data_IF_995997022924
#
_entry.id   IF_995997022924
#
_cell.length_a   1.000
_cell.length_b   1.000
_cell.length_c   1.000
_cell.angle_alpha   90.00
_cell.angle_beta   90.00
_cell.angle_gamma   90.00
#
_symmetry.space_group_name_H-M   'P 1'
#
loop_
_entity.id
_entity.type
_entity.pdbx_description
1 polymer ?
#
# COMPACT_ATOMS: atom_id res chain seq x y z
N UNK A 1 15.48 -10.90 5.97
CA UNK A 1 15.18 -10.19 4.85
C UNK A 1 13.34 -10.45 4.67
N UNK A 2 12.96 -9.04 4.18
CA UNK A 2 11.43 -8.84 4.23
C UNK A 2 11.04 -9.72 3.10
N UNK A 3 9.72 -10.09 3.06
CA UNK A 3 8.78 -10.90 1.96
C UNK A 3 7.77 -10.00 1.52
N UNK A 4 7.69 -9.92 0.37
CA UNK A 4 6.59 -8.72 -0.19
C UNK A 4 5.92 -10.00 -1.23
N UNK A 5 4.52 -10.05 -0.95
CA UNK A 5 3.75 -10.88 -1.60
C UNK A 5 3.15 -10.02 -2.69
N UNK A 6 3.46 -9.80 -3.95
CA UNK A 6 3.17 -8.98 -5.55
C UNK A 6 2.26 -9.87 -6.09
N UNK A 7 0.38 -9.56 -5.97
CA UNK A 7 -0.26 -10.25 -6.58
C UNK A 7 -0.88 -9.60 -8.27
N UNK A 8 -1.06 -10.90 -8.92
CA UNK A 8 -1.06 -10.19 -10.60
C UNK A 8 -2.00 -10.92 -10.95
N UNK A 9 -2.82 -10.13 -11.59
CA UNK A 9 -4.28 -10.58 -12.53
C UNK A 9 -4.24 -10.63 -14.21
N UNK A 10 -2.65 -10.76 -14.24
CA UNK A 10 -2.04 -10.15 -15.87
C UNK A 10 -2.70 -9.62 -16.36
N UNK A 11 -3.23 -8.19 -15.71
CA UNK A 11 -3.48 -6.80 -16.73
C UNK A 11 -2.64 -5.69 -16.74
N UNK A 12 -3.12 -5.03 -17.71
CA UNK A 12 -1.68 -3.70 -17.71
C UNK A 12 -1.85 -3.07 -16.61
N UNK A 13 -2.85 -3.04 -15.48
CA UNK A 13 -2.75 -2.53 -14.34
C UNK A 13 -1.80 -2.89 -13.17
N UNK A 14 -1.99 -4.24 -13.05
CA UNK A 14 -1.10 -5.19 -12.16
C UNK A 14 0.39 -4.76 -12.48
N UNK A 15 0.63 -4.66 -13.67
CA UNK A 15 2.25 -4.20 -14.03
C UNK A 15 3.28 -3.02 -12.77
N UNK A 16 1.87 -2.27 -12.61
CA UNK A 16 2.27 -0.81 -11.97
C UNK A 16 2.80 -1.53 -10.10
N UNK A 17 1.82 -2.02 -9.52
CA UNK A 17 2.44 -3.38 -8.84
C UNK A 17 3.53 -3.94 -8.74
N UNK A 18 4.13 -4.53 -9.43
CA UNK A 18 5.37 -4.99 -9.98
C UNK A 18 6.59 -4.76 -10.27
N UNK A 19 6.35 -3.11 -10.86
CA UNK A 19 7.13 -2.34 -11.04
C UNK A 19 7.45 -1.82 -9.64
N UNK A 20 6.51 -1.53 -8.74
CA UNK A 20 6.73 -0.95 -7.17
C UNK A 20 7.30 -1.64 -6.32
N UNK A 21 7.02 -3.03 -6.24
CA UNK A 21 7.80 -4.33 -5.78
C UNK A 21 9.37 -4.22 -6.23
N UNK A 22 9.56 -4.42 -7.23
CA UNK A 22 10.74 -4.12 -7.64
C UNK A 22 11.53 -3.36 -7.45
N UNK A 23 11.20 -2.10 -7.88
CA UNK A 23 11.43 -0.56 -6.79
C UNK A 23 11.99 -0.15 -5.61
N UNK A 24 10.94 -0.93 -4.62
CA UNK A 24 11.31 -1.48 -2.93
C UNK A 24 12.48 -2.06 -2.68
N UNK A 25 11.94 -3.59 -3.51
CA UNK A 25 13.28 -4.48 -3.05
C UNK A 25 14.46 -4.30 -3.76
N UNK A 26 15.05 -3.40 -4.42
CA UNK A 26 15.87 -2.56 -4.81
C UNK A 26 16.78 -1.96 -4.05
N UNK A 27 15.61 -1.18 -3.07
CA UNK A 27 16.57 -0.21 -2.15
C UNK A 27 16.44 -0.63 -0.68
N UNK A 28 15.60 -1.99 -0.02
CA UNK A 28 15.64 -2.57 0.76
C UNK A 28 15.84 -4.18 1.05
N UNK A 29 16.57 -4.98 1.50
CA UNK A 29 16.84 -6.58 1.39
C UNK A 29 15.78 -7.09 1.25
N UNK A 30 15.03 -7.51 0.07
CA UNK A 30 13.24 -8.14 0.33
C UNK A 30 13.51 -9.09 -0.63
N UNK A 31 12.56 -10.16 -0.25
CA UNK A 31 12.51 -11.47 -1.65
C UNK A 31 11.03 -10.90 -2.07
N UNK A 32 10.67 -10.91 -3.19
CA UNK A 32 9.68 -11.36 -3.78
C UNK A 32 8.83 -11.94 -4.13
N UNK A 33 7.40 -12.55 -4.11
CA UNK A 33 6.96 -13.51 -4.34
C UNK A 33 5.99 -13.14 -5.33
N UNK A 34 5.65 -13.45 -7.13
CA UNK A 34 5.20 -13.19 -7.48
C UNK A 34 4.04 -13.91 -7.20
N UNK A 35 2.86 -13.76 -7.27
CA UNK A 35 1.72 -14.61 -6.99
C UNK A 35 0.57 -14.43 -7.88
N UNK A 36 0.19 -15.54 -8.50
CA UNK A 36 -1.55 -15.34 -9.17
C UNK A 36 -2.06 -16.41 -8.50
N UNK A 37 -3.72 -16.03 -8.85
CA UNK A 37 -4.66 -17.17 -8.30
C UNK A 37 -5.46 -17.48 -9.61
N UNK A 38 -5.08 -18.68 -9.81
CA UNK A 38 -6.02 -19.04 -11.48
C UNK A 38 -6.98 -19.44 -10.94
N UNK A 39 -8.19 -18.85 -11.59
CA UNK A 39 -9.64 -19.26 -11.29
C UNK A 39 -9.81 -20.67 -12.02
N UNK A 40 -10.40 -21.54 -10.76
CA UNK A 40 -10.92 -22.92 -11.17
C UNK A 40 -10.83 -23.68 -10.51
N UNK A 41 -11.13 -25.17 -10.74
CA UNK A 41 -10.91 -26.47 -9.56
C UNK A 41 -9.23 -27.01 -9.83
N UNK A 42 -8.75 -27.64 -8.81
CA UNK A 42 -7.50 -27.74 -8.74
C UNK A 42 -7.76 -28.65 -8.76
N UNK A 43 -6.64 -29.35 -10.19
CA UNK A 43 -6.94 -30.87 -10.80
C UNK A 43 -6.32 -31.81 -9.72
N UNK A 44 -5.66 -31.42 -8.93
CA UNK A 44 -4.91 -32.74 -7.88
C UNK A 44 -5.90 -32.89 -6.46
N UNK A 45 -6.78 -32.43 -6.05
CA UNK A 45 -8.05 -32.67 -5.43
C UNK A 45 -7.52 -34.15 -4.72
N UNK A 46 -7.02 -34.68 -5.43
CA UNK A 46 -7.17 -36.55 -5.00
C UNK A 46 -6.16 -37.36 -5.43
N UNK A 47 -4.93 -36.47 -5.83
CA UNK A 47 -3.56 -37.22 -5.96
C UNK A 47 -2.32 -35.72 -5.88
N UNK A 48 -1.99 -35.69 -4.75
CA UNK A 48 -1.14 -34.74 -4.69
C UNK A 48 0.21 -34.97 -4.93
N UNK A 49 0.81 -36.00 -5.35
CA UNK A 49 2.01 -36.19 -5.62
C UNK A 49 2.13 -36.50 -7.52
N UNK A 50 0.90 -35.98 -8.09
CA UNK A 50 0.89 -36.86 -9.62
C UNK A 50 1.60 -34.99 -9.89
N UNK A 51 2.81 -34.59 -10.67
CA UNK A 51 2.98 -33.42 -11.92
C UNK A 51 2.00 -32.96 -12.26
N UNK A 52 1.45 -31.92 -12.09
CA UNK A 52 0.29 -31.09 -12.80
C UNK A 52 0.94 -30.60 -14.00
N UNK A 53 1.12 -30.69 -15.40
CA UNK A 53 1.30 -30.15 -16.57
C UNK A 53 0.53 -28.87 -16.59
N UNK A 54 -0.37 -28.64 -16.23
CA UNK A 54 -1.20 -27.55 -16.78
C UNK A 54 -0.65 -26.04 -15.25
N UNK A 55 -0.20 -26.94 -14.06
CA UNK A 55 0.67 -26.03 -12.98
C UNK A 55 1.69 -25.33 -13.90
N UNK A 56 2.79 -26.17 -14.38
CA UNK A 56 3.91 -25.53 -14.62
C UNK A 56 3.56 -24.94 -16.08
N UNK A 57 2.36 -24.61 -16.86
CA UNK A 57 2.27 -23.77 -17.93
C UNK A 57 1.74 -22.01 -17.52
N UNK A 58 1.14 -22.69 -15.93
CA UNK A 58 0.44 -21.63 -15.23
C UNK A 58 1.75 -20.90 -15.03
N UNK A 59 2.37 -21.38 -13.93
CA UNK A 59 3.87 -20.85 -13.92
C UNK A 59 4.84 -20.45 -14.79
N UNK A 60 4.99 -20.91 -16.19
CA UNK A 60 5.78 -20.50 -17.00
C UNK A 60 4.70 -19.00 -17.76
N UNK A 61 3.79 -19.01 -17.82
CA UNK A 61 2.87 -17.77 -18.24
C UNK A 61 3.34 -16.49 -17.25
N UNK A 62 3.21 -16.44 -15.80
CA UNK A 62 3.59 -16.13 -14.85
C UNK A 62 5.07 -15.22 -15.29
N UNK A 63 6.22 -16.20 -15.24
CA UNK A 63 7.22 -16.06 -15.70
C UNK A 63 7.44 -15.38 -16.85
N UNK A 64 6.92 -15.74 -18.17
CA UNK A 64 7.22 -14.73 -19.50
C UNK A 64 6.06 -13.32 -19.07
N UNK A 65 5.13 -13.44 -18.15
CA UNK A 65 4.34 -11.92 -18.06
C UNK A 65 5.53 -11.25 -17.32
N UNK A 66 6.13 -11.47 -15.79
CA UNK A 66 7.01 -10.78 -15.57
C UNK A 66 8.27 -10.07 -16.12
N UNK A 67 8.90 -11.28 -16.94
CA UNK A 67 10.35 -10.92 -17.50
C UNK A 67 9.66 -9.57 -18.81
N UNK A 68 8.75 -9.28 -19.46
CA UNK A 68 8.34 -8.69 -20.08
C UNK A 68 8.27 -7.31 -19.63
N UNK A 69 8.23 -7.49 -18.05
CA UNK A 69 7.99 -6.26 -17.30
C UNK A 69 9.44 -5.61 -17.03
N UNK A 70 10.31 -6.65 -16.89
CA UNK A 70 11.68 -6.32 -16.34
C UNK A 70 12.64 -5.92 -17.95
N UNK A 71 12.09 -6.32 -18.97
CA UNK A 71 12.52 -5.96 -20.11
C UNK A 71 12.37 -5.02 -20.60
N UNK A 72 10.88 -4.38 -20.36
CA UNK A 72 10.84 -2.57 -20.82
C UNK A 72 10.72 -2.01 -19.94
N UNK A 73 11.01 -1.86 -18.40
CA UNK A 73 11.37 -0.89 -17.45
C UNK A 73 12.12 -1.18 -17.04
N UNK A 74 13.58 -1.64 -17.67
CA UNK A 74 15.02 -1.60 -17.08
C UNK A 74 15.63 -1.30 -15.75
N UNK A 75 14.83 -2.61 -15.22
CA UNK A 75 14.77 -2.68 -13.34
C UNK A 75 15.53 -3.17 -13.05
N UNK A 76 15.92 -3.08 -12.03
CA UNK A 76 17.34 -3.97 -11.16
C UNK A 76 16.83 -5.25 -10.97
N UNK A 77 18.05 -6.48 -11.01
CA UNK A 77 17.65 -7.34 -10.50
C UNK A 77 17.76 -7.55 -9.19
N UNK A 78 16.23 -8.53 -8.90
CA UNK A 78 16.05 -8.28 -7.27
C UNK A 78 15.90 -10.07 -7.11
N UNK A 79 16.02 -10.36 -5.83
CA UNK A 79 15.63 -11.96 -5.49
C UNK A 79 13.85 -11.99 -5.46
N UNK A 80 13.62 -12.93 -6.09
CA UNK A 80 12.61 -13.36 -6.60
C UNK A 80 12.20 -14.78 -6.74
N UNK A 81 10.77 -15.43 -6.12
CA UNK A 81 10.00 -16.29 -6.82
C UNK A 81 8.48 -16.05 -7.17
N UNK A 82 8.12 -17.27 -7.86
CA UNK A 82 7.46 -17.34 -8.59
C UNK A 82 5.98 -18.25 -7.66
N UNK A 83 4.77 -18.21 -7.58
CA UNK A 83 3.65 -18.88 -7.25
C UNK A 83 2.37 -18.87 -7.80
N UNK A 84 1.35 -19.87 -8.01
CA UNK A 84 0.25 -20.01 -8.70
C UNK A 84 -0.06 -20.85 -8.42
N UNK A 85 -1.52 -20.78 -7.20
CA UNK A 85 -2.61 -21.26 -6.94
C UNK A 85 -3.89 -21.17 -7.89
N UNK A 86 -4.82 -22.01 -7.50
CA UNK A 86 -5.98 -22.81 -8.13
C UNK A 86 -6.81 -22.46 -7.24
N UNK A 87 -8.25 -21.63 -7.64
CA UNK A 87 -9.47 -21.49 -6.61
C UNK A 87 -10.00 -20.31 -7.22
N UNK A 88 -11.34 -20.33 -6.31
CA UNK A 88 -12.09 -19.54 -6.78
C UNK A 88 -12.59 -18.31 -5.90
N UNK A 89 -12.00 -18.35 -4.84
CA UNK A 89 -11.96 -17.10 -3.61
C UNK A 89 -10.30 -16.65 -3.98
N UNK A 90 -10.08 -15.54 -4.76
CA UNK A 90 -9.17 -14.99 -4.74
C UNK A 90 -8.19 -14.16 -3.53
N UNK A 91 -9.41 -13.80 -3.00
CA UNK A 91 -9.50 -12.65 -1.29
C UNK A 91 -8.72 -13.71 -1.02
N UNK A 92 -9.66 -14.43 -0.01
CA UNK A 92 -8.81 -15.54 0.91
C UNK A 92 -8.04 -16.00 0.49
N UNK A 93 -7.62 -16.58 -0.47
CA UNK A 93 -6.57 -17.11 -1.03
C UNK A 93 -5.41 -16.42 -0.88
N UNK A 94 -4.95 -14.61 -1.29
CA UNK A 94 -4.29 -13.95 -1.21
C UNK A 94 -3.43 -13.76 0.31
N UNK A 95 -4.71 -13.78 1.32
CA UNK A 95 -4.89 -13.37 2.92
C UNK A 95 -4.35 -14.77 3.22
N UNK A 96 -4.47 -15.81 2.89
CA UNK A 96 -4.20 -17.16 3.39
C UNK A 96 -2.62 -17.33 3.30
N UNK A 97 -2.37 -17.33 1.71
CA UNK A 97 -1.26 -17.26 1.17
C UNK A 97 0.32 -16.27 2.19
N UNK A 98 -0.44 -15.25 2.41
CA UNK A 98 0.40 -14.24 3.01
C UNK A 98 0.44 -14.54 4.29
N UNK A 99 -0.26 -14.69 5.11
CA UNK A 99 0.27 -15.68 6.28
C UNK A 99 0.42 -16.72 6.50
N UNK A 100 0.41 -17.92 5.50
CA UNK A 100 1.49 -18.51 5.25
C UNK A 100 2.62 -18.62 4.71
N UNK A 101 3.32 -17.51 3.91
CA UNK A 101 4.84 -17.24 3.73
C UNK A 101 5.35 -16.16 5.19
N UNK A 102 4.28 -15.86 5.91
CA UNK A 102 4.97 -14.77 6.80
C UNK A 102 5.04 -13.16 5.95
N UNK A 103 4.44 -13.07 5.34
CA UNK A 103 4.46 -11.68 4.11
C UNK A 103 4.79 -10.57 5.06
N UNK A 104 5.58 -9.71 4.86
CA UNK A 104 6.15 -8.38 5.64
C UNK A 104 4.91 -7.43 5.16
N UNK A 105 4.11 -7.51 3.30
CA UNK A 105 3.77 -6.58 2.66
C UNK A 105 2.91 -7.59 1.68
N UNK A 106 1.61 -7.15 1.68
CA UNK A 106 1.01 -7.54 0.24
C UNK A 106 1.23 -6.57 -0.43
N UNK A 107 1.32 -6.59 -2.00
CA UNK A 107 1.46 -5.85 -2.83
C UNK A 107 0.60 -5.76 -3.80
N UNK A 108 -0.75 -4.77 -3.91
CA UNK A 108 -1.09 -4.97 -5.38
C UNK A 108 -1.23 -3.25 -5.84
N UNK A 109 -1.74 -3.59 -6.98
CA UNK A 109 -2.08 -3.00 -7.97
C UNK A 109 -3.56 -2.27 -8.16
N UNK A 110 -4.19 -1.38 -8.01
CA UNK A 110 -5.59 -0.64 -7.99
C UNK A 110 -5.99 -0.83 -9.69
N UNK A 111 -7.03 -1.05 -10.28
CA UNK A 111 -7.63 -1.36 -11.09
C UNK A 111 -8.18 0.12 -12.14
N UNK A 112 -8.30 1.43 -11.50
CA UNK A 112 -7.80 2.26 -11.99
C UNK A 112 -9.66 2.86 -12.59
N UNK A 113 -10.34 3.94 -12.13
CA UNK A 113 -12.07 4.73 -12.30
C UNK A 113 -11.31 6.06 -11.82
N UNK A 114 -12.88 6.41 -12.24
CA UNK A 114 -12.90 8.04 -12.06
C UNK A 114 -13.95 7.19 -10.42
N UNK A 115 -13.31 8.37 -9.33
CA UNK A 115 -14.28 7.09 -8.13
C UNK A 115 -13.37 6.53 -7.60
N UNK A 116 -13.09 6.25 -6.47
CA UNK A 116 -12.37 5.45 -5.35
C UNK A 116 -12.87 4.27 -5.05
N UNK A 117 -14.13 3.94 -5.50
CA UNK A 117 -15.16 2.43 -5.44
C UNK A 117 -14.51 1.81 -6.87
N UNK A 118 -14.12 3.17 -7.83
CA UNK A 118 -13.64 2.10 -8.78
C UNK A 118 -12.25 2.21 -8.70
N UNK A 119 -11.98 2.83 -8.21
CA UNK A 119 -10.28 3.06 -8.07
C UNK A 119 -9.59 1.51 -7.46
N UNK A 120 -10.03 1.20 -6.30
CA UNK A 120 -9.62 0.57 -5.31
C UNK A 120 -10.13 -0.84 -5.41
N UNK A 121 -11.00 -1.28 -6.86
CA UNK A 121 -11.36 -2.41 -6.73
C UNK A 121 -12.18 -3.40 -5.75
N UNK A 122 -12.68 -4.84 -5.80
CA UNK A 122 -13.16 -5.39 -4.51
C UNK A 122 -12.25 -6.27 -4.29
N UNK A 123 -10.93 -6.70 -4.53
CA UNK A 123 -10.21 -7.55 -4.42
C UNK A 123 -9.23 -6.48 -3.31
N UNK A 124 -8.71 -5.18 -3.77
CA UNK A 124 -8.43 -4.17 -3.23
C UNK A 124 -8.67 -3.62 -1.83
N UNK A 125 -10.10 -3.62 -2.13
CA UNK A 125 -10.82 -2.74 -0.75
C UNK A 125 -10.82 -3.90 0.36
N UNK A 126 -11.21 -5.82 0.29
CA UNK A 126 -11.07 -6.82 0.52
C UNK A 126 -9.63 -6.82 1.63
N UNK A 127 -8.82 -6.70 1.09
CA UNK A 127 -7.38 -7.10 1.26
C UNK A 127 -7.28 -5.61 2.61
N UNK A 128 -7.61 -4.94 1.99
CA UNK A 128 -7.36 -3.37 3.31
C UNK A 128 -7.82 -3.73 4.38
N UNK A 129 -9.29 -4.02 4.65
CA UNK A 129 -10.31 -4.71 5.38
C UNK A 129 -9.41 -5.84 6.22
N UNK A 130 -9.87 -6.80 5.46
CA UNK A 130 -9.12 -8.06 6.23
C UNK A 130 -8.14 -8.63 6.39
N UNK A 131 -6.92 -8.21 6.15
CA UNK A 131 -5.42 -8.17 5.79
C UNK A 131 -5.18 -7.63 7.28
N UNK A 132 -4.45 -8.92 8.20
CA UNK A 132 -3.06 -8.32 9.25
C UNK A 132 -1.98 -8.06 8.63
N UNK A 133 -1.40 -8.58 7.40
CA UNK A 133 -0.21 -8.26 6.76
C UNK A 133 -0.70 -6.38 6.69
N UNK A 134 0.57 -5.91 6.24
CA UNK A 134 0.58 -4.84 5.78
C UNK A 134 0.10 -4.25 4.07
N UNK A 135 -0.45 -3.75 3.60
CA UNK A 135 -0.77 -3.75 2.58
C UNK A 135 -0.28 -2.46 1.44
N UNK A 136 0.35 -3.11 0.41
CA UNK A 136 0.75 -1.88 -0.51
C UNK A 136 0.12 -1.67 -1.45
N UNK A 137 -0.78 -0.45 -1.69
CA UNK A 137 -1.53 -0.41 -3.02
C UNK A 137 -1.43 0.55 -3.67
N UNK A 138 -1.12 0.16 -4.92
CA UNK A 138 0.06 1.05 -5.74
C UNK A 138 -0.81 1.51 -7.42
N UNK A 139 -1.17 2.61 -7.36
CA UNK A 139 -1.82 3.17 -8.14
C UNK A 139 -1.26 3.01 -9.60
N UNK A 140 -2.75 2.47 -10.60
CA UNK A 140 -1.80 1.70 -12.05
C UNK A 140 -1.18 2.91 -12.73
N UNK A 141 -1.15 3.87 -12.33
CA UNK A 141 -0.53 5.61 -13.15
C UNK A 141 1.06 5.57 -12.11
N UNK A 142 0.87 4.36 -11.83
CA UNK A 142 2.38 4.53 -10.88
C UNK A 142 3.53 4.98 -11.94
N UNK A 143 4.76 5.75 -12.11
CA UNK A 143 6.11 5.56 -12.34
C UNK A 143 7.18 5.37 -11.37
N UNK A 144 8.19 4.82 -11.72
CA UNK A 144 9.31 4.21 -11.31
C UNK A 144 9.90 5.63 -10.50
N UNK A 145 9.99 5.80 -9.16
CA UNK A 145 10.98 6.19 -8.65
C UNK A 145 11.46 6.19 -7.16
N UNK A 146 12.72 6.13 -6.98
CA UNK A 146 13.04 5.97 -5.54
C UNK A 146 11.92 6.57 -4.34
N UNK A 147 12.20 5.81 -3.36
CA UNK A 147 11.46 5.80 -1.92
C UNK A 147 12.05 6.97 -1.00
N UNK A 148 12.00 8.09 -1.36
CA UNK A 148 12.77 9.06 -0.71
C UNK A 148 12.13 9.87 0.56
N UNK A 149 11.29 10.34 -0.11
CA UNK A 149 10.10 11.29 0.78
C UNK A 149 8.82 10.35 1.37
N UNK A 150 8.86 9.83 2.43
CA UNK A 150 7.10 9.58 3.11
C UNK A 150 6.61 10.25 3.93
N UNK A 151 5.12 9.98 3.45
CA UNK A 151 4.23 11.09 3.91
C UNK A 151 3.15 9.87 5.16
N UNK A 152 3.05 10.64 6.20
CA UNK A 152 2.30 9.76 7.21
C UNK A 152 1.53 10.56 7.72
N UNK A 153 -0.01 10.67 7.29
CA UNK A 153 -1.23 11.24 8.18
C UNK A 153 -1.51 10.74 9.14
N UNK A 154 -1.59 11.71 10.01
CA UNK A 154 -1.60 11.21 11.42
C UNK A 154 -2.72 11.94 12.21
N UNK A 155 -3.52 11.43 13.29
CA UNK A 155 -4.23 12.00 13.95
C UNK A 155 -4.16 11.86 15.45
N UNK A 156 -2.61 12.04 15.40
CA UNK A 156 -1.60 11.91 16.67
C UNK A 156 -2.68 11.47 17.72
N UNK A 157 -3.67 10.41 18.17
CA UNK A 157 -4.03 10.00 19.31
C UNK A 157 -3.55 8.58 19.49
N UNK A 158 -2.34 8.36 18.55
CA UNK A 158 -1.48 6.89 19.32
C UNK A 158 -0.33 7.05 18.44
N UNK A 159 0.48 8.57 18.48
CA UNK A 159 1.38 8.86 17.24
C UNK A 159 2.78 8.29 17.92
N UNK A 160 3.25 8.02 19.42
CA UNK A 160 4.16 7.34 19.34
C UNK A 160 4.17 6.06 18.85
N UNK A 161 3.47 5.09 18.52
CA UNK A 161 3.57 3.72 18.56
C UNK A 161 3.08 3.28 16.81
N UNK A 162 2.94 4.09 16.24
CA UNK A 162 2.29 4.93 14.60
C UNK A 162 3.79 4.90 14.22
N UNK A 163 3.94 6.29 14.69
CA UNK A 163 5.67 6.92 14.35
C UNK A 163 6.87 5.65 14.22
N UNK A 164 6.73 5.07 15.22
CA UNK A 164 7.47 3.52 15.54
C UNK A 164 7.77 2.85 13.48
N UNK A 165 6.23 2.40 14.04
CA UNK A 165 5.73 1.48 12.56
C UNK A 165 6.55 2.05 11.49
N UNK A 166 6.09 3.67 11.37
CA UNK A 166 6.56 4.20 9.82
C UNK A 166 8.26 4.32 10.27
N UNK A 167 8.99 4.64 10.91
CA UNK A 167 10.31 4.87 10.86
C UNK A 167 10.97 3.45 10.93
N UNK A 168 10.58 2.35 11.04
CA UNK A 168 10.71 1.32 10.70
C UNK A 168 10.65 0.87 9.40
N UNK A 169 9.83 1.28 9.07
CA UNK A 169 9.48 1.30 7.23
C UNK A 169 10.43 2.03 6.67
N UNK A 170 10.61 3.56 7.30
CA UNK A 170 11.27 4.41 6.25
C UNK A 170 12.98 3.71 6.51
N UNK A 171 13.10 3.26 7.42
CA UNK A 171 14.57 3.12 7.78
C UNK A 171 15.55 2.32 6.41
N UNK A 172 15.21 1.50 5.83
CA UNK A 172 15.93 0.59 5.01
C UNK A 172 16.17 1.36 3.85
N UNK A 173 15.39 2.67 3.45
CA UNK A 173 15.18 3.67 2.32
C UNK A 173 15.93 4.74 2.71
N UNK A 174 16.72 5.17 3.91
CA UNK A 174 17.15 6.30 4.62
C UNK A 174 16.26 7.52 4.05
N UNK A 175 14.56 7.54 3.88
CA UNK A 175 14.05 8.01 3.58
C UNK A 175 13.47 9.15 4.20
N UNK A 176 13.24 10.10 4.25
CA UNK A 176 12.45 11.28 5.29
C UNK A 176 11.24 10.75 5.40
N UNK A 177 10.74 11.33 6.62
CA UNK A 177 9.17 10.90 7.04
C UNK A 177 8.57 12.25 7.47
N UNK A 178 7.27 12.73 7.15
CA UNK A 178 6.71 14.27 6.86
C UNK A 178 5.39 13.66 7.49
N UNK A 179 5.68 14.13 8.84
CA UNK A 179 4.04 13.61 9.45
C UNK A 179 3.44 14.85 9.29
N UNK A 180 2.13 14.48 8.90
CA UNK A 180 1.03 16.04 8.66
C UNK A 180 -0.29 15.49 9.91
N UNK A 181 -0.90 16.98 9.61
CA UNK A 181 -1.82 16.98 11.17
C UNK A 181 -2.91 18.15 10.47
N UNK A 182 -3.82 17.64 10.44
CA UNK A 182 -4.77 18.57 10.10
C UNK A 182 -5.72 18.88 10.83
N UNK A 183 -5.82 20.30 11.18
CA UNK A 183 -7.09 20.79 12.19
C UNK A 183 -7.53 22.15 11.80
N UNK A 184 -9.03 22.12 11.91
CA UNK A 184 -9.20 23.68 12.06
C UNK A 184 -9.19 24.78 13.19
N UNK A 185 -8.51 24.44 14.12
CA UNK A 185 -8.23 25.24 15.14
C UNK A 185 -6.45 25.16 15.44
N UNK A 186 -6.06 24.99 14.30
CA UNK A 186 -4.06 25.16 14.37
C UNK A 186 -3.69 26.46 14.30
N UNK A 187 -4.41 27.17 14.23
CA UNK A 187 -3.84 29.21 14.36
C UNK A 187 -3.95 29.74 16.08
N UNK A 188 -4.95 28.51 16.96
CA UNK A 188 -4.75 29.09 18.02
C UNK A 188 -3.44 29.06 18.60
N UNK A 189 -2.46 29.91 19.23
CA UNK A 189 -1.10 29.72 19.99
C UNK A 189 -1.38 28.74 21.17
N UNK A 190 -1.98 28.64 21.84
CA UNK A 190 -2.10 27.23 23.13
C UNK A 190 -2.23 26.16 22.24
N UNK A 191 -3.14 25.91 21.23
CA UNK A 191 -2.67 24.52 20.66
C UNK A 191 -1.81 24.04 19.90
N UNK A 192 -1.17 25.41 18.91
CA UNK A 192 0.36 25.47 18.14
C UNK A 192 1.02 24.97 19.01
N UNK A 193 1.52 25.59 20.45
CA UNK A 193 2.18 25.21 21.45
C UNK A 193 2.26 23.59 22.32
N UNK A 194 1.16 23.71 22.34
CA UNK A 194 0.42 21.81 22.37
C UNK A 194 1.36 20.70 21.41
N UNK A 195 1.38 21.33 20.07
CA UNK A 195 1.50 20.81 18.71
C UNK A 195 2.78 20.46 18.88
N UNK A 196 3.67 21.89 19.24
CA UNK A 196 5.07 21.92 18.69
C UNK A 196 5.66 20.99 20.14
N UNK A 197 5.06 20.95 20.94
CA UNK A 197 5.71 20.10 22.76
C UNK A 197 5.73 18.52 21.92
N UNK A 198 4.66 18.23 21.56
CA UNK A 198 4.24 17.15 20.68
C UNK A 198 5.41 16.44 19.92
N UNK A 199 5.52 17.27 19.16
CA UNK A 199 6.82 17.15 17.72
C UNK A 199 8.08 17.05 18.53
N UNK A 200 8.21 18.26 19.36
CA UNK A 200 9.48 18.11 20.06
C UNK A 200 9.72 16.54 20.26
N UNK A 201 8.98 15.77 21.13
CA UNK A 201 9.41 14.21 21.89
C UNK A 201 9.97 13.56 20.44
N UNK A 202 9.23 13.86 19.26
CA UNK A 202 9.96 12.93 17.87
C UNK A 202 10.29 13.31 16.81
N UNK A 203 11.07 14.46 17.13
CA UNK A 203 11.84 15.17 16.22
C UNK A 203 13.44 14.17 16.28
N UNK A 204 13.66 13.71 14.82
CA UNK A 204 14.71 12.80 14.90
C UNK A 204 15.27 13.27 13.39
N UNK A 205 16.49 13.01 12.91
CA UNK A 205 17.16 13.11 11.82
C UNK A 205 16.39 12.61 11.00
N UNK A 206 15.92 13.37 9.99
CA UNK A 206 14.42 13.00 8.61
C UNK A 206 13.65 12.64 9.00
N UNK A 207 12.85 13.50 10.25
CA UNK A 207 11.66 13.32 10.47
C UNK A 207 11.32 14.74 10.98
N UNK A 208 10.13 15.40 10.21
CA UNK A 208 9.34 16.76 9.84
C UNK A 208 7.72 16.57 10.65
N UNK A 209 7.53 17.61 11.38
CA UNK A 209 6.20 17.78 11.25
C UNK A 209 5.25 19.04 10.74
N UNK A 210 4.19 18.48 9.97
CA UNK A 210 3.41 19.63 9.32
C UNK A 210 2.25 19.57 10.05
N UNK A 211 1.71 21.03 10.62
CA UNK A 211 0.68 21.32 11.24
C UNK A 211 -0.09 22.34 10.01
N UNK A 212 -1.32 21.71 9.41
CA UNK A 212 -2.04 22.03 8.39
C UNK A 212 -3.41 22.25 8.90
N UNK A 213 -3.59 24.25 8.37
CA UNK A 213 -5.67 24.23 8.88
C UNK A 213 -6.25 23.84 7.98
N UNK A 214 -7.47 23.16 8.27
CA UNK A 214 -8.03 23.04 7.66
C UNK A 214 -9.26 23.95 6.62
N UNK A 215 -9.31 23.83 5.57
CA UNK A 215 -10.39 24.49 5.46
C UNK A 215 -11.76 23.85 5.90
N UNK A 216 -13.12 24.99 5.62
CA UNK A 216 -14.66 24.18 6.00
C UNK A 216 -14.94 23.10 4.90
N UNK A 217 -14.73 23.50 3.75
CA UNK A 217 -15.24 23.10 2.57
C UNK A 217 -14.25 21.55 2.26
N UNK A 218 -13.81 21.52 2.94
CA UNK A 218 -12.66 20.04 2.40
C UNK A 218 -12.44 19.48 3.82
N UNK A 219 -12.55 18.04 2.88
CA UNK A 219 -11.88 17.11 3.92
C UNK A 219 -10.95 16.61 4.32
N UNK A 220 -10.64 15.73 5.23
CA UNK A 220 -9.08 15.33 5.32
C UNK A 220 -8.33 15.02 4.28
N UNK A 221 -9.24 14.24 4.13
CA UNK A 221 -8.82 13.45 2.05
C UNK A 221 -8.46 14.12 1.07
N UNK A 222 -9.30 15.24 0.92
CA UNK A 222 -8.93 16.41 -0.11
C UNK A 222 -7.56 16.99 0.45
N UNK A 223 -7.70 17.22 1.82
CA UNK A 223 -6.24 18.55 2.03
C UNK A 223 -5.21 17.44 1.57
N UNK A 224 -5.32 16.60 1.91
CA UNK A 224 -3.88 15.08 1.89
C UNK A 224 -3.71 15.20 0.38
N UNK A 225 -4.94 14.93 -0.82
CA UNK A 225 -4.80 14.72 -2.11
C UNK A 225 -4.34 16.24 -2.68
N UNK A 226 -4.81 17.55 -2.00
CA UNK A 226 -4.13 18.72 -2.38
C UNK A 226 -2.44 19.03 -2.59
N UNK A 227 -1.84 18.30 -0.98
CA UNK A 227 -0.53 18.84 -1.12
C UNK A 227 0.47 17.12 -1.33
N UNK A 228 -0.21 16.43 -1.41
CA UNK A 228 0.16 15.32 -2.30
C UNK A 228 0.43 15.84 -4.05
N UNK A 229 -0.31 16.07 -4.57
CA UNK A 229 -0.39 16.88 -5.79
C UNK A 229 0.63 17.85 -6.25
N UNK A 230 0.78 18.72 -4.90
CA UNK A 230 1.81 19.66 -5.09
C UNK A 230 3.19 19.58 -4.73
N UNK A 231 3.66 18.64 -3.62
CA UNK A 231 5.17 17.97 -3.11
C UNK A 231 5.15 16.66 -3.47
N UNK A 232 4.12 15.87 -4.46
CA UNK A 232 4.99 14.74 -5.03
C UNK A 232 5.26 13.41 -4.16
N UNK A 233 4.93 12.88 -2.74
CA UNK A 233 5.70 12.08 -2.24
C UNK A 233 6.00 11.13 -2.49
N UNK A 234 6.79 10.02 -2.00
CA UNK A 234 7.13 8.93 -2.69
C UNK A 234 6.20 7.72 -2.55
N UNK A 235 5.55 8.13 -1.32
CA UNK A 235 4.41 6.96 -0.41
C UNK A 235 4.09 7.63 0.33
N UNK A 236 3.18 7.29 0.95
CA UNK A 236 1.94 7.46 1.64
C UNK A 236 2.06 7.17 2.82
N UNK A 237 2.14 6.99 3.83
CA UNK A 237 1.41 5.86 5.63
C UNK A 237 0.12 6.56 5.85
N UNK A 238 -0.75 5.32 5.98
CA UNK A 238 -2.26 5.31 6.84
C UNK A 238 -2.57 4.63 6.98
N UNK A 239 -3.19 5.02 8.48
CA UNK A 239 -3.00 3.47 9.58
C UNK A 239 -4.54 3.27 9.66
N UNK A 240 -5.43 2.61 9.39
CA UNK A 240 -6.55 2.12 9.42
C UNK A 240 -7.17 1.41 10.78
N UNK A 241 -8.31 1.75 11.73
CA UNK A 241 -9.28 1.22 12.55
C UNK A 241 -9.52 0.05 11.83
N UNK A 242 -9.89 -1.02 12.89
CA UNK A 242 -10.62 -2.23 12.10
C UNK A 242 -11.88 -1.74 11.94
N UNK A 243 -12.49 -0.90 12.09
CA UNK A 243 -13.82 -0.06 11.76
C UNK A 243 -13.91 0.32 10.06
N UNK A 244 -15.17 -0.23 9.63
CA UNK A 244 -15.39 0.38 8.05
C UNK A 244 -15.37 1.51 8.37
N UNK A 245 -15.61 2.27 8.86
CA UNK A 245 -16.28 4.22 8.85
C UNK A 245 -14.97 5.01 9.04
N UNK A 246 -13.90 3.98 8.90
CA UNK A 246 -12.53 5.16 8.76
C UNK A 246 -11.78 5.35 7.15
N UNK A 247 -11.79 4.09 6.74
CA UNK A 247 -11.77 3.99 5.50
C UNK A 247 -12.73 4.46 4.09
N UNK A 248 -14.24 4.13 4.78
CA UNK A 248 -14.88 5.19 4.47
C UNK A 248 -15.26 6.45 4.62
N UNK A 249 -14.58 6.76 5.63
CA UNK A 249 -14.01 8.57 5.63
C UNK A 249 -13.32 8.83 4.47
N UNK A 250 -12.17 8.24 4.73
CA UNK A 250 -11.35 8.64 3.72
C UNK A 250 -11.47 8.61 2.62
N UNK A 251 -12.32 7.59 2.13
CA UNK A 251 -12.36 6.91 0.83
C UNK A 251 -13.78 7.00 0.46
N UNK A 252 -15.14 7.40 1.08
CA UNK A 252 -16.17 7.02 1.23
C UNK A 252 -16.82 8.04 1.66
N UNK A 253 -17.25 9.08 1.68
CA UNK A 253 -18.23 9.92 2.24
C UNK A 253 -19.34 10.34 1.42
N UNK A 254 -20.21 10.05 1.68
CA UNK A 254 -21.90 10.11 1.66
C UNK A 254 -22.05 11.80 1.37
N UNK A 255 -22.71 11.73 -0.10
CA UNK A 255 -23.43 13.30 -0.65
C UNK A 255 -22.51 14.33 -1.13
N UNK A 256 -22.36 14.48 -2.44
CA UNK A 256 -22.71 15.72 -3.11
C UNK A 256 -21.27 16.69 -3.63
N UNK A 257 -20.87 16.02 -4.43
CA UNK A 257 -19.44 16.31 -5.17
C UNK A 257 -18.61 15.11 -4.77
N UNK A 258 -18.31 14.18 -5.92
CA UNK A 258 -17.64 12.71 -5.81
C UNK A 258 -16.09 14.00 -6.22
N UNK A 259 -15.20 14.06 -4.79
CA UNK A 259 -14.09 14.13 -5.07
C UNK A 259 -13.46 12.77 -5.01
N UNK A 260 -13.06 12.07 -5.58
CA UNK A 260 -11.91 11.10 -6.28
C UNK A 260 -10.73 11.21 -6.09
N UNK A 261 -10.10 10.83 -4.26
CA UNK A 261 -9.14 10.58 -4.25
C UNK A 261 -8.46 9.66 -5.25
N UNK A 262 -7.91 10.73 -6.35
CA UNK A 262 -6.80 10.07 -7.16
C UNK A 262 -5.66 10.19 -7.06
N UNK A 263 -5.01 9.42 -6.54
CA UNK A 263 -3.44 9.15 -6.01
C UNK A 263 -2.93 8.84 -7.19
N UNK A 264 -1.49 9.91 -7.73
CA UNK A 264 -0.52 8.82 -8.35
C UNK A 264 0.63 8.31 -7.34
N UNK A 265 0.96 8.30 -6.45
CA UNK A 265 1.61 8.15 -5.08
C UNK A 265 0.80 6.78 -4.53
N UNK A 266 1.96 5.67 -4.48
CA UNK A 266 1.72 4.41 -3.70
C UNK A 266 1.20 4.78 -2.75
N UNK A 267 0.22 3.95 -1.76
CA UNK A 267 -0.14 4.11 -0.16
C UNK A 267 0.27 2.62 0.10
N UNK A 268 1.03 2.74 1.53
CA UNK A 268 1.25 1.97 2.39
C UNK A 268 -0.40 2.10 3.81
N UNK A 269 -0.93 0.52 3.46
CA UNK A 269 -2.29 1.13 4.56
C UNK A 269 -1.20 -0.32 5.83
N UNK A 270 -1.66 0.76 7.12
CA UNK A 270 -1.45 -0.07 8.36
C UNK A 270 -2.44 -0.28 9.16
N UNK A 271 -2.29 -1.90 10.23
CA UNK A 271 -3.18 -1.44 11.44
C UNK A 271 -3.24 -1.15 12.08
N UNK A 272 -4.25 -0.19 12.56
CA UNK A 272 -4.13 0.62 14.17
C UNK A 272 -4.31 -0.70 15.28
N UNK A 273 -2.87 -0.58 15.50
CA UNK A 273 -3.75 -1.58 17.13
C UNK A 273 -4.83 -1.12 18.05
N UNK A 274 -5.59 -1.87 18.41
CA UNK A 274 -6.34 -2.24 19.18
C UNK A 274 -6.18 -1.71 20.73
N UNK A 275 -6.69 -0.77 21.52
CA UNK A 275 -6.49 0.03 23.04
C UNK A 275 -6.59 -1.27 23.10
#
# INVERSE_FOLDING_TARGET
>A
MQKILVTTDYSTNSKAGIRFAIQFASQSPSEIIFYHVHEGVADNIWNPKKKNPDHDLRLEKLQKFISSIYTSSNLPLVKFRFEVEVGFDTNNMILDYAKKIKADYICISTRGGSGLKKLLGTTTSTLIEKSTTPVLVVPKTYRIKPIKEIWYSSDLANLKNELVKVQKFALPFKANIHVYYYDFMIEVDEIMTKLNKIAAKFVSKGTFFHFKKMKIDYTISQHLQNDMTKHKPSLVVLFTKQNRNWIDRLFYRNNTKEVTFDTKTPLLILKKNAK
#
